data_IF_423003885801
#
_entry.id   IF_423003885801
#
_cell.length_a   1.000
_cell.length_b   1.000
_cell.length_c   1.000
_cell.angle_alpha   90.00
_cell.angle_beta   90.00
_cell.angle_gamma   90.00
#
_symmetry.space_group_name_H-M   'P 1'
#
loop_
_entity.id
_entity.type
_entity.pdbx_description
1 polymer ?
#
# COMPACT_ATOMS: atom_id res chain seq x y z
N UNK A 1 8.83 -16.15 -9.35
CA UNK A 1 8.48 -14.59 -10.01
C UNK A 1 6.64 -14.03 -9.92
N UNK A 2 6.19 -13.71 -9.27
CA UNK A 2 4.69 -13.34 -9.02
C UNK A 2 4.60 -12.62 -10.28
N UNK A 3 3.21 -12.65 -10.74
CA UNK A 3 3.20 -12.23 -12.22
C UNK A 3 1.47 -11.79 -11.41
N UNK A 4 1.30 -10.25 -11.80
CA UNK A 4 -0.44 -9.79 -11.21
C UNK A 4 -1.34 -10.84 -11.57
N UNK A 5 -2.43 -11.15 -10.64
CA UNK A 5 -3.77 -11.06 -11.26
C UNK A 5 -4.30 -10.28 -11.68
N UNK A 6 -4.87 -10.31 -13.29
CA UNK A 6 -6.23 -9.69 -13.55
C UNK A 6 -7.95 -9.85 -13.26
N UNK A 7 -7.95 -9.61 -12.05
CA UNK A 7 -9.89 -9.89 -12.09
C UNK A 7 -10.22 -8.86 -12.58
N UNK A 8 -11.46 -9.13 -13.01
CA UNK A 8 -12.60 -8.80 -13.64
C UNK A 8 -13.92 -9.17 -12.86
N UNK A 9 -14.54 -8.22 -12.39
CA UNK A 9 -15.83 -8.13 -11.68
C UNK A 9 -16.50 -7.14 -11.68
N UNK A 10 -17.83 -7.07 -12.29
CA UNK A 10 -18.53 -6.45 -13.10
C UNK A 10 -19.85 -5.79 -11.59
N UNK A 11 -19.60 -5.11 -10.89
CA UNK A 11 -21.30 -4.23 -10.22
C UNK A 11 -20.95 -2.88 -11.21
N UNK A 12 -22.22 -2.30 -11.34
CA UNK A 12 -21.92 -0.93 -12.21
C UNK A 12 -22.43 0.16 -11.27
N UNK A 13 -21.68 1.61 -11.48
CA UNK A 13 -22.43 2.62 -11.60
C UNK A 13 -21.17 3.45 -12.50
N UNK A 14 -21.75 3.66 -13.81
CA UNK A 14 -21.01 4.88 -14.79
C UNK A 14 -20.21 5.93 -14.68
N UNK A 15 -18.94 5.99 -14.13
CA UNK A 15 -18.11 7.59 -14.88
C UNK A 15 -16.57 7.19 -14.69
N UNK A 16 -16.33 7.07 -15.97
CA UNK A 16 -14.61 6.83 -15.87
C UNK A 16 -13.58 7.60 -15.92
N UNK A 17 -13.24 7.10 -14.53
CA UNK A 17 -11.52 7.48 -14.42
C UNK A 17 -11.22 6.47 -12.63
N UNK A 18 -10.72 5.51 -13.51
CA UNK A 18 -9.55 4.65 -12.46
C UNK A 18 -10.37 3.94 -11.10
N UNK A 19 -10.83 2.58 -10.97
CA UNK A 19 -10.94 1.88 -10.01
C UNK A 19 -9.99 1.96 -8.87
N UNK A 20 -10.52 2.94 -8.01
CA UNK A 20 -9.43 2.91 -6.25
C UNK A 20 -10.22 2.38 -5.95
N UNK A 21 -9.94 1.01 -5.58
CA UNK A 21 -10.19 0.16 -4.56
C UNK A 21 -10.17 0.83 -3.30
N UNK A 22 -10.77 1.02 -2.28
CA UNK A 22 -10.72 1.66 -0.79
C UNK A 22 -9.56 1.05 -0.11
N UNK A 23 -9.58 0.08 -0.37
CA UNK A 23 -8.10 -1.51 0.05
C UNK A 23 -7.22 -1.59 -0.88
N UNK A 24 -6.84 -0.96 -1.67
CA UNK A 24 -5.61 -1.12 -2.74
C UNK A 24 -5.04 0.29 -1.90
N UNK A 25 -3.98 0.28 -1.35
CA UNK A 25 -2.78 1.24 -0.89
C UNK A 25 -1.35 0.48 -0.68
N UNK A 26 -0.74 1.61 -1.74
CA UNK A 26 1.19 1.47 -2.17
C UNK A 26 1.46 2.04 -0.92
N UNK A 27 0.91 2.67 -0.01
CA UNK A 27 1.65 3.90 0.76
C UNK A 27 2.29 4.72 0.11
N UNK A 28 2.28 5.24 -0.94
CA UNK A 28 3.21 6.40 -1.62
C UNK A 28 2.37 7.93 -0.83
N UNK A 29 1.68 8.30 -0.42
CA UNK A 29 0.52 8.91 -0.09
C UNK A 29 1.26 9.26 1.12
N UNK A 30 -0.13 8.18 1.75
CA UNK A 30 -0.63 7.62 3.41
C UNK A 30 -0.39 6.47 3.54
N UNK A 31 -1.16 6.15 4.87
CA UNK A 31 -1.86 4.80 4.94
C UNK A 31 -2.79 4.29 4.51
N UNK A 32 -3.53 5.23 3.58
CA UNK A 32 -4.68 4.73 3.27
C UNK A 32 -6.20 4.81 3.81
N UNK A 33 -6.67 3.99 4.37
CA UNK A 33 -7.84 3.87 5.61
C UNK A 33 -7.37 3.14 6.35
N UNK A 34 -5.68 2.67 6.32
CA UNK A 34 -5.69 1.82 7.46
C UNK A 34 -5.43 2.04 8.47
N UNK A 35 -5.27 1.80 10.00
CA UNK A 35 -5.43 2.19 10.95
C UNK A 35 -4.48 1.30 12.16
N UNK A 36 -3.84 1.75 13.11
CA UNK A 36 -3.24 0.05 14.06
C UNK A 36 -4.62 0.55 15.08
N UNK A 37 -4.28 -0.83 15.37
CA UNK A 37 -5.32 -1.63 16.76
C UNK A 37 -4.74 -0.86 17.79
N UNK A 38 -5.01 0.06 18.32
CA UNK A 38 -5.06 0.36 19.73
C UNK A 38 -4.79 -0.62 21.17
N UNK A 39 -5.86 -1.82 20.65
CA UNK A 39 -5.87 -2.63 21.76
C UNK A 39 -4.63 -3.61 21.77
N UNK A 40 -3.64 -3.39 21.11
CA UNK A 40 -2.37 -4.36 20.54
C UNK A 40 -1.24 -3.74 21.07
N UNK A 41 -0.26 -4.71 21.58
CA UNK A 41 1.11 -3.83 21.97
C UNK A 41 2.04 -3.61 20.21
N UNK A 42 1.85 -4.08 19.42
CA UNK A 42 2.13 -3.92 18.16
C UNK A 42 1.72 -3.10 17.26
N UNK A 43 2.49 -2.10 16.78
CA UNK A 43 2.41 -0.79 16.43
C UNK A 43 2.83 -0.60 14.80
N UNK A 44 2.34 -0.90 13.93
CA UNK A 44 2.92 -0.22 12.75
C UNK A 44 2.70 1.12 12.00
N UNK A 45 4.43 1.36 11.31
CA UNK A 45 4.75 2.41 11.00
C UNK A 45 5.01 2.51 9.04
N UNK A 46 4.62 3.59 8.88
CA UNK A 46 5.35 3.80 7.76
C UNK A 46 6.64 4.35 7.52
N UNK A 47 7.41 3.97 6.93
CA UNK A 47 8.93 3.96 6.36
C UNK A 47 8.91 4.50 5.26
N UNK A 48 10.05 5.17 5.09
CA UNK A 48 10.72 5.24 3.59
C UNK A 48 12.44 4.51 3.35
N UNK A 49 12.34 4.12 1.97
CA UNK A 49 13.77 3.13 2.11
C UNK A 49 14.77 3.67 2.18
N UNK A 50 15.21 4.86 3.11
CA UNK A 50 16.07 4.89 4.44
C UNK A 50 16.58 4.73 5.15
N UNK A 51 17.78 3.59 5.63
CA UNK A 51 17.80 3.66 7.21
C UNK A 51 18.20 1.74 7.27
N UNK A 52 17.97 1.55 8.38
CA UNK A 52 17.54 0.27 9.05
C UNK A 52 16.44 -0.53 8.62
N UNK A 53 16.59 -1.18 7.11
CA UNK A 53 15.16 -1.64 6.67
C UNK A 53 15.33 -2.19 4.81
N UNK A 54 14.50 -2.36 4.46
CA UNK A 54 14.64 -2.87 2.96
C UNK A 54 14.99 -1.47 2.50
N UNK A 55 15.53 -1.33 1.87
CA UNK A 55 16.30 -0.02 0.59
C UNK A 55 15.31 0.10 -0.20
N UNK A 56 14.84 -1.00 -0.46
CA UNK A 56 13.62 -0.35 -1.67
C UNK A 56 12.22 -1.01 -1.63
N UNK A 57 10.80 -0.11 -1.81
CA UNK A 57 9.47 -0.74 -1.69
C UNK A 57 9.66 -1.69 -3.10
N UNK A 58 7.95 -1.76 -2.99
CA UNK A 58 7.09 -2.97 -4.17
C UNK A 58 6.85 -2.25 -5.08
N UNK A 59 6.61 -0.88 -5.07
CA UNK A 59 5.68 0.07 -5.34
C UNK A 59 6.53 0.85 -6.55
N UNK A 60 7.79 1.67 -6.31
CA UNK A 60 8.31 2.20 -6.60
C UNK A 60 10.22 1.73 -7.39
N UNK A 61 10.56 0.39 -6.42
CA UNK A 61 11.94 -0.23 -6.41
C UNK A 61 12.61 0.50 -6.11
N UNK A 62 12.70 2.29 -5.29
CA UNK A 62 13.63 3.44 -5.28
C UNK A 62 13.67 3.35 -3.58
N UNK A 63 14.62 4.08 -3.51
CA UNK A 63 14.78 4.16 -2.18
C UNK A 63 14.09 5.52 -1.51
N UNK A 64 13.22 6.20 -2.49
CA UNK A 64 11.89 7.18 -2.20
C UNK A 64 10.78 6.51 -1.70
N UNK A 65 10.62 5.03 -2.15
CA UNK A 65 9.37 4.71 -1.97
C UNK A 65 8.75 3.84 -0.60
N UNK A 66 8.03 3.98 -0.35
CA UNK A 66 7.05 4.03 1.03
C UNK A 66 6.58 2.79 1.41
N UNK A 67 6.66 1.87 2.50
CA UNK A 67 6.26 0.97 3.11
C UNK A 67 5.93 0.75 4.48
N UNK A 68 5.17 0.10 4.81
CA UNK A 68 4.45 -0.39 6.19
C UNK A 68 5.33 -1.34 7.02
N UNK A 69 6.23 -0.81 8.26
CA UNK A 69 7.28 -1.81 9.79
C UNK A 69 6.90 -1.95 10.58
N UNK A 70 7.24 -2.58 11.19
CA UNK A 70 6.75 -2.99 12.51
C UNK A 70 7.19 -3.05 13.73
#
# INVERSE_FOLDING_TARGET
>A
QCTLPTTTTTIGTTTTLGLYTPLSCNFENDICQWRNDLTTSGTWSRRQGQGNGPQYDHTLQTEDGWFIDT
#
